data_IF_884716260515
#
_entry.id   IF_884716260515
#
_cell.length_a   1.000
_cell.length_b   1.000
_cell.length_c   1.000
_cell.angle_alpha   90.00
_cell.angle_beta   90.00
_cell.angle_gamma   90.00
#
_symmetry.space_group_name_H-M   'P 1'
#
loop_
_entity.id
_entity.type
_entity.pdbx_description
1 polymer ?
#
# COMPACT_ATOMS: atom_id res chain seq x y z
N UNK A 1 -1.57 5.32 -28.91
CA UNK A 1 -0.60 4.46 -29.81
C UNK A 1 0.40 3.38 -28.79
N UNK A 2 0.60 1.95 -29.37
CA UNK A 2 1.98 1.73 -28.59
C UNK A 2 3.33 1.73 -29.64
N UNK A 3 4.30 2.19 -29.11
CA UNK A 3 5.85 3.06 -29.95
C UNK A 3 6.67 2.41 -29.02
N UNK A 4 7.88 1.93 -29.89
CA UNK A 4 8.88 1.24 -29.37
C UNK A 4 10.27 2.34 -28.95
N UNK A 5 10.56 1.79 -28.06
CA UNK A 5 11.71 2.88 -27.35
C UNK A 5 13.23 1.60 -27.13
N UNK A 6 14.16 2.32 -26.53
CA UNK A 6 15.16 1.47 -26.49
C UNK A 6 14.78 1.36 -25.02
N UNK A 7 14.69 0.14 -24.24
CA UNK A 7 14.86 0.41 -22.36
C UNK A 7 16.33 -0.33 -22.09
N UNK A 8 17.04 -0.13 -21.74
CA UNK A 8 18.26 -0.67 -21.40
C UNK A 8 19.11 -1.11 -22.31
N UNK A 9 19.42 -2.17 -22.21
CA UNK A 9 19.77 -3.11 -23.72
C UNK A 9 19.11 -3.59 -24.43
N UNK A 10 17.58 -3.13 -24.18
CA UNK A 10 16.48 -4.01 -25.21
C UNK A 10 15.35 -3.13 -25.92
N UNK A 11 14.55 -3.75 -26.62
CA UNK A 11 13.83 -2.26 -27.40
C UNK A 11 12.44 -2.90 -26.67
N UNK A 12 11.53 -1.91 -26.06
CA UNK A 12 10.59 -1.86 -25.44
C UNK A 12 9.40 -1.24 -26.04
N UNK A 13 8.02 -2.09 -26.32
CA UNK A 13 6.97 -1.26 -26.93
C UNK A 13 6.28 -0.74 -25.48
N UNK A 14 5.71 0.91 -25.74
CA UNK A 14 5.45 1.48 -24.45
C UNK A 14 4.13 2.12 -25.31
N UNK A 15 3.54 1.68 -24.12
CA UNK A 15 1.61 2.32 -24.13
C UNK A 15 1.24 2.98 -23.18
N UNK A 16 0.45 4.39 -23.01
CA UNK A 16 0.06 4.96 -22.03
C UNK A 16 -0.39 4.17 -21.06
N UNK A 17 -0.02 4.66 -19.90
CA UNK A 17 -0.95 3.93 -18.66
C UNK A 17 -1.81 4.90 -17.99
N UNK A 18 -2.00 6.06 -18.59
CA UNK A 18 -3.35 6.85 -18.27
C UNK A 18 -4.41 6.26 -18.19
N UNK A 19 -5.16 6.25 -17.15
CA UNK A 19 -6.41 5.80 -16.91
C UNK A 19 -6.46 4.37 -16.55
N UNK A 20 -5.48 3.65 -16.76
CA UNK A 20 -5.65 2.10 -16.22
C UNK A 20 -5.57 2.11 -14.63
N UNK A 21 -7.08 0.92 -14.45
CA UNK A 21 -7.30 0.53 -13.02
C UNK A 21 -6.52 -0.46 -12.70
N UNK A 22 -6.07 -0.57 -11.63
CA UNK A 22 -5.40 -1.99 -11.34
C UNK A 22 -5.09 -1.47 -9.59
N UNK A 23 -4.52 -2.52 -8.85
CA UNK A 23 -4.29 -2.94 -7.90
C UNK A 23 -2.93 -2.75 -7.23
N UNK A 24 -2.39 -1.95 -6.51
CA UNK A 24 -1.20 -2.04 -5.51
C UNK A 24 -1.00 -2.92 -4.75
N UNK A 25 -0.04 -4.24 -4.97
CA UNK A 25 0.32 -5.58 -4.50
C UNK A 25 1.16 -5.55 -3.42
N UNK A 26 1.69 -6.06 -2.48
CA UNK A 26 2.85 -6.47 -1.45
C UNK A 26 2.88 -8.15 -1.74
N UNK A 27 4.37 -8.54 -2.44
CA UNK A 27 4.42 -10.02 -2.07
C UNK A 27 4.47 -10.65 -1.28
N UNK A 28 3.74 -11.55 -0.59
CA UNK A 28 4.02 -12.27 0.72
C UNK A 28 5.67 -12.64 0.75
N UNK A 29 6.45 -13.57 -0.38
CA UNK A 29 7.41 -14.04 -0.23
C UNK A 29 8.82 -13.08 -0.20
N UNK A 30 8.40 -11.74 -0.64
CA UNK A 30 9.85 -11.03 -0.28
C UNK A 30 9.32 -9.56 -0.51
N UNK A 31 8.32 -9.25 0.18
CA UNK A 31 7.81 -7.93 0.40
C UNK A 31 7.85 -6.97 -0.71
N UNK A 32 8.10 -6.84 -1.91
CA UNK A 32 7.85 -6.19 -2.60
C UNK A 32 7.01 -5.83 -2.99
N UNK A 33 7.08 -4.67 -3.96
CA UNK A 33 5.39 -4.25 -4.64
C UNK A 33 5.40 -4.34 -5.77
N UNK A 34 4.52 -4.19 -6.41
CA UNK A 34 3.77 -4.31 -7.80
C UNK A 34 2.66 -4.14 -8.05
N UNK A 35 2.18 -3.75 -9.25
CA UNK A 35 1.19 -3.11 -9.70
C UNK A 35 0.50 -4.50 -10.68
N UNK A 36 -0.95 -4.71 -10.23
CA UNK A 36 -1.52 -5.78 -10.90
C UNK A 36 -2.65 -5.44 -11.64
N UNK A 37 -2.58 -5.33 -12.58
CA UNK A 37 -3.94 -5.11 -13.99
C UNK A 37 -5.11 -6.16 -14.56
N UNK A 38 -6.10 -6.29 -13.88
CA UNK A 38 -6.78 -7.89 -14.02
C UNK A 38 -7.60 -7.78 -15.35
N UNK A 39 -7.59 -8.49 -16.33
CA UNK A 39 -8.26 -8.46 -17.40
C UNK A 39 -9.55 -9.32 -17.40
N UNK A 40 -10.44 -9.05 -18.06
CA UNK A 40 -12.08 -9.11 -18.44
C UNK A 40 -11.75 -11.12 -18.86
N UNK A 41 -10.79 -11.62 -19.05
CA UNK A 41 -10.48 -12.89 -19.13
C UNK A 41 -10.51 -13.45 -18.12
N UNK A 42 -10.42 -13.13 -16.95
CA UNK A 42 -9.82 -13.16 -15.22
C UNK A 42 -8.36 -13.88 -15.70
N UNK A 43 -7.67 -13.36 -16.36
CA UNK A 43 -6.30 -13.27 -16.17
C UNK A 43 -5.85 -11.94 -16.17
N UNK A 44 -4.52 -11.99 -15.56
CA UNK A 44 -3.67 -10.52 -14.53
C UNK A 44 -2.54 -10.49 -15.38
N UNK A 45 -1.76 -9.65 -15.18
CA UNK A 45 -0.74 -8.74 -15.74
C UNK A 45 0.05 -8.30 -14.61
N UNK A 46 0.81 -8.40 -13.91
CA UNK A 46 1.74 -7.91 -12.72
C UNK A 46 3.06 -7.13 -13.72
N UNK A 47 2.99 -5.80 -13.04
CA UNK A 47 4.30 -4.85 -13.80
C UNK A 47 5.36 -4.41 -12.06
N UNK A 48 6.29 -4.41 -12.52
CA UNK A 48 7.32 -4.08 -11.61
C UNK A 48 7.25 -2.41 -11.64
N UNK A 49 7.45 -2.10 -10.26
CA UNK A 49 7.47 -0.37 -9.84
C UNK A 49 8.54 0.09 -10.07
N UNK A 50 9.38 0.69 -11.17
CA UNK A 50 10.42 1.44 -11.54
C UNK A 50 10.23 3.21 -10.94
N UNK A 51 9.46 3.20 -10.64
CA UNK A 51 8.71 5.10 -10.29
C UNK A 51 8.95 5.22 -8.98
N UNK A 52 9.98 6.62 -9.11
CA UNK A 52 10.41 6.44 -7.59
C UNK A 52 9.02 7.26 -7.12
N UNK A 53 8.28 8.10 -7.42
CA UNK A 53 7.28 9.05 -7.04
C UNK A 53 6.49 9.02 -7.35
N UNK A 54 5.54 7.64 -7.59
CA UNK A 54 3.94 7.88 -8.24
C UNK A 54 2.75 8.18 -7.38
N UNK A 55 2.09 8.95 -7.76
CA UNK A 55 1.22 9.07 -7.28
C UNK A 55 -0.29 8.24 -7.33
N UNK A 56 -0.60 7.60 -6.03
CA UNK A 56 -1.91 6.96 -5.82
C UNK A 56 -3.03 7.89 -5.56
N UNK A 57 -4.22 7.07 -5.58
CA UNK A 57 -5.54 7.13 -4.81
C UNK A 57 -6.58 6.42 -4.37
N UNK A 58 -6.18 6.23 -3.11
CA UNK A 58 -6.40 5.19 -2.33
C UNK A 58 -8.73 5.49 -2.59
N UNK A 59 -9.47 4.21 -3.02
CA UNK A 59 -10.50 4.41 -3.49
C UNK A 59 -11.48 4.53 -2.02
N UNK A 60 -12.49 5.04 -2.00
CA UNK A 60 -13.76 4.75 -0.88
C UNK A 60 -13.38 3.21 -0.04
N UNK A 61 -13.36 2.17 -0.82
CA UNK A 61 -14.29 0.95 -1.20
C UNK A 61 -12.59 0.28 -0.74
N UNK A 62 -11.45 0.49 -0.49
CA UNK A 62 -10.52 0.29 -1.03
C UNK A 62 -9.63 -0.62 1.03
N UNK A 63 -10.89 -0.64 1.98
CA UNK A 63 -11.19 -1.10 2.88
C UNK A 63 -9.52 -1.06 3.59
N UNK A 64 -9.23 0.55 3.21
CA UNK A 64 -7.86 0.81 4.53
C UNK A 64 -7.79 2.08 4.78
N UNK A 65 -6.68 1.53 5.73
CA UNK A 65 -6.32 2.72 7.05
C UNK A 65 -5.27 3.19 7.19
N UNK A 66 -4.82 4.12 7.33
CA UNK A 66 -3.98 4.60 8.58
C UNK A 66 -3.73 4.31 9.54
N UNK A 67 -3.00 3.86 10.22
CA UNK A 67 -2.37 3.83 11.40
C UNK A 67 -0.83 4.64 11.90
N UNK A 68 -0.80 4.27 12.96
CA UNK A 68 0.18 5.45 13.82
C UNK A 68 0.74 4.93 15.45
N UNK A 69 2.15 4.64 15.24
CA UNK A 69 2.72 4.36 16.54
C UNK A 69 3.63 4.75 16.68
N UNK A 70 3.53 6.08 17.74
CA UNK A 70 5.10 6.88 18.03
C UNK A 70 5.95 7.22 16.70
N UNK A 71 6.61 7.00 16.16
CA UNK A 71 7.11 7.93 14.44
C UNK A 71 7.22 6.91 13.61
N UNK A 72 5.80 5.39 13.59
CA UNK A 72 5.88 5.04 12.65
C UNK A 72 4.37 5.25 12.06
N UNK A 73 4.49 5.20 10.39
CA UNK A 73 2.97 5.54 9.89
C UNK A 73 3.08 4.08 9.27
N UNK A 74 1.70 3.51 9.10
CA UNK A 74 1.66 2.24 8.24
C UNK A 74 0.14 2.27 7.34
N UNK A 75 -0.21 2.04 6.15
CA UNK A 75 -1.47 2.12 5.43
C UNK A 75 -1.29 0.23 5.58
N UNK A 76 -2.52 -0.10 6.18
CA UNK A 76 -2.74 -1.38 6.27
C UNK A 76 -4.26 -1.63 5.91
N UNK A 77 -4.65 -2.43 5.96
CA UNK A 77 -6.52 -2.61 5.76
C UNK A 77 -7.04 -2.55 6.79
N UNK A 78 -8.54 -1.54 6.85
CA UNK A 78 -9.13 -0.96 7.89
C UNK A 78 -9.25 -1.92 9.22
N UNK A 79 -9.54 -1.82 10.31
CA UNK A 79 -10.11 -2.08 11.78
C UNK A 79 -10.74 -2.95 11.57
N UNK A 80 -11.87 -3.40 10.34
CA UNK A 80 -13.40 -4.21 11.13
C UNK A 80 -12.34 -5.10 9.64
N UNK A 81 -11.51 -5.09 8.88
CA UNK A 81 -10.81 -6.33 8.05
C UNK A 81 -9.88 -7.15 8.68
N UNK A 82 -9.00 -6.26 9.64
CA UNK A 82 -8.04 -7.02 10.76
C UNK A 82 -8.78 -7.17 11.99
N UNK A 83 -9.96 -7.94 12.21
CA UNK A 83 -11.08 -7.53 13.08
C UNK A 83 -10.66 -7.34 14.50
N UNK A 84 -10.04 -5.83 14.46
CA UNK A 84 -9.58 -4.91 15.50
C UNK A 84 -10.69 -4.33 16.15
N UNK A 85 -10.54 -4.19 18.02
CA UNK A 85 -11.48 -3.88 18.53
C UNK A 85 -11.03 -2.92 18.36
N UNK A 86 -11.96 -1.45 18.84
CA UNK A 86 -11.95 -0.52 19.40
C UNK A 86 -12.12 0.11 20.67
N UNK A 87 -11.10 0.35 21.64
CA UNK A 87 -10.46 0.90 23.10
C UNK A 87 -11.50 1.70 22.93
N UNK A 88 -11.96 1.77 24.77
CA UNK A 88 -13.03 2.53 25.25
C UNK A 88 -12.19 3.67 26.07
N UNK A 89 -12.58 5.01 26.31
CA UNK A 89 -12.11 5.74 26.78
C UNK A 89 -11.27 5.14 28.34
N UNK A 90 -11.59 4.75 28.62
CA UNK A 90 -11.34 4.04 30.03
C UNK A 90 -9.92 3.12 30.10
N UNK A 91 -9.80 2.12 29.04
CA UNK A 91 -9.13 1.13 28.29
C UNK A 91 -7.89 2.26 27.88
N UNK A 92 -8.02 3.29 27.21
CA UNK A 92 -6.79 4.33 26.98
C UNK A 92 -5.87 4.60 27.89
N UNK A 93 -6.79 4.82 28.89
CA UNK A 93 -5.91 5.66 30.19
C UNK A 93 -4.86 4.84 30.94
N UNK A 94 -5.75 2.99 31.39
CA UNK A 94 -4.81 1.54 31.77
C UNK A 94 -3.62 2.05 30.87
N UNK A 95 -3.41 1.91 29.67
CA UNK A 95 -2.54 1.87 28.57
C UNK A 95 -0.99 3.01 28.31
N UNK A 96 -1.48 3.52 28.95
CA UNK A 96 -0.25 4.80 28.90
C UNK A 96 0.94 4.32 30.13
N UNK A 97 2.22 3.85 29.48
CA UNK A 97 3.66 3.28 29.75
C UNK A 97 3.59 4.82 31.37
N UNK A 98 3.37 4.82 32.67
CA UNK A 98 4.23 5.64 33.42
C UNK A 98 5.52 5.54 33.25
N UNK A 99 5.63 7.05 32.64
CA UNK A 99 7.30 7.14 32.05
C UNK A 99 7.96 7.35 33.38
N UNK A 100 8.71 6.32 33.64
CA UNK A 100 9.58 6.50 35.20
C UNK A 100 9.79 7.74 35.54
N UNK A 101 9.63 7.97 36.82
CA UNK A 101 10.20 9.26 37.71
C UNK A 101 11.53 8.31 37.73
N UNK A 102 12.10 9.66 37.24
CA UNK A 102 13.91 10.02 37.63
C UNK A 102 14.03 10.10 39.31
N UNK A 103 14.52 9.22 40.09
CA UNK A 103 14.54 9.65 41.24
C UNK A 103 15.96 11.03 41.25
N UNK A 104 15.59 12.02 41.97
CA UNK A 104 16.54 12.67 42.26
C UNK A 104 17.55 12.34 42.90
#
# INVERSE_FOLDING_TARGET
>A
MAERYRYGKTVAIVTSAEGVHGFLLRSAVDDSFFFRVYHDDGEFTDYEIHHDDLEVTITSDALASFYRFDDRWVLDHSPEVLGLEKLSREQEEENIPQSRAVPS
#
